data_IF_049185415684
#
_entry.id   IF_049185415684
#
_cell.length_a   1.000
_cell.length_b   1.000
_cell.length_c   1.000
_cell.angle_alpha   90.00
_cell.angle_beta   90.00
_cell.angle_gamma   90.00
#
_symmetry.space_group_name_H-M   'P 1'
#
loop_
_entity.id
_entity.type
_entity.pdbx_description
1 polymer ?
#
# COMPACT_ATOMS: atom_id res chain seq x y z
N UNK A 1 32.25 -35.88 56.45
CA UNK A 1 32.24 -34.71 56.87
C UNK A 1 31.35 -33.68 56.42
N UNK A 2 30.14 -34.13 56.91
CA UNK A 2 29.23 -33.53 58.41
C UNK A 2 29.05 -31.85 58.32
N UNK A 3 27.66 -31.61 57.82
CA UNK A 3 26.83 -31.07 58.05
C UNK A 3 26.90 -30.30 59.30
N UNK A 4 26.60 -28.84 59.61
CA UNK A 4 25.20 -28.55 60.22
C UNK A 4 24.61 -27.48 59.09
N UNK A 5 23.23 -27.33 59.10
CA UNK A 5 21.81 -27.05 59.47
C UNK A 5 21.57 -25.94 60.12
N UNK A 6 21.31 -24.68 60.33
CA UNK A 6 20.27 -23.96 61.13
C UNK A 6 19.06 -23.65 60.68
N UNK A 7 17.98 -24.10 60.98
CA UNK A 7 17.12 -23.08 60.90
C UNK A 7 16.49 -22.95 62.58
N UNK A 8 15.37 -21.87 62.81
CA UNK A 8 14.74 -22.54 63.38
C UNK A 8 13.18 -21.47 62.79
N UNK A 9 11.77 -22.01 63.08
CA UNK A 9 10.99 -21.68 63.30
C UNK A 9 10.20 -20.17 63.56
N UNK A 10 9.52 -19.72 63.34
CA UNK A 10 8.61 -18.64 63.97
C UNK A 10 7.14 -18.71 63.77
N UNK A 11 6.54 -18.72 64.85
CA UNK A 11 5.23 -19.22 64.55
C UNK A 11 3.76 -17.96 64.79
N UNK A 12 3.04 -18.33 63.98
CA UNK A 12 1.83 -17.72 64.60
C UNK A 12 1.11 -16.52 65.04
N UNK A 13 0.31 -15.59 64.33
CA UNK A 13 -0.85 -14.94 64.70
C UNK A 13 -1.28 -14.83 63.66
N UNK A 14 -2.87 -15.46 63.35
CA UNK A 14 -3.73 -14.95 63.83
C UNK A 14 -4.56 -13.56 64.41
N UNK A 15 -5.52 -13.09 63.62
CA UNK A 15 -6.28 -11.87 63.43
C UNK A 15 -7.23 -12.21 62.35
N UNK A 16 -7.88 -12.44 62.67
CA UNK A 16 -9.30 -12.67 62.40
C UNK A 16 -9.92 -10.98 62.24
N UNK A 17 -10.09 -10.28 61.13
CA UNK A 17 -11.03 -8.99 61.08
C UNK A 17 -11.87 -8.79 60.09
N UNK A 18 -13.08 -9.32 60.43
CA UNK A 18 -14.72 -9.61 59.65
C UNK A 18 -15.06 -8.74 59.44
N UNK A 19 -14.86 -7.65 57.89
CA UNK A 19 -15.24 -6.58 57.94
C UNK A 19 -16.83 -6.95 56.89
N UNK A 20 -17.66 -6.98 57.95
CA UNK A 20 -19.32 -6.32 57.22
C UNK A 20 -19.28 -4.97 56.59
N UNK A 21 -19.40 -5.05 55.55
CA UNK A 21 -19.59 -4.35 55.01
C UNK A 21 -20.90 -4.20 54.30
N UNK A 22 -21.97 -3.61 54.50
CA UNK A 22 -23.64 -3.15 54.31
C UNK A 22 -23.59 -3.11 52.42
N UNK A 23 -24.43 -4.47 52.18
CA UNK A 23 -24.75 -3.94 50.74
C UNK A 23 -26.23 -3.03 50.68
N UNK A 24 -25.55 -1.85 50.28
CA UNK A 24 -26.72 -0.84 49.78
C UNK A 24 -26.95 -1.29 48.61
N UNK A 25 -28.27 -1.78 48.14
CA UNK A 25 -28.79 -1.75 47.10
C UNK A 25 -29.50 -0.80 46.45
N UNK A 26 -28.34 0.13 45.46
CA UNK A 26 -28.51 0.93 44.86
C UNK A 26 -29.63 0.30 43.27
N UNK A 27 -30.89 0.51 43.54
CA UNK A 27 -31.74 -0.18 42.50
C UNK A 27 -31.09 1.03 40.95
N UNK A 28 -30.00 0.30 40.27
CA UNK A 28 -30.00 1.39 38.72
C UNK A 28 -30.47 0.53 38.31
N UNK A 29 -31.75 1.56 37.57
CA UNK A 29 -32.39 1.33 36.22
C UNK A 29 -31.68 1.07 34.69
N UNK A 30 -30.88 0.13 34.83
CA UNK A 30 -30.43 -0.02 33.59
C UNK A 30 -31.89 0.03 32.86
N UNK A 31 -31.90 1.02 31.39
CA UNK A 31 -32.96 1.45 30.63
C UNK A 31 -31.90 0.53 29.37
N UNK A 32 -32.21 -0.67 29.29
CA UNK A 32 -32.09 -1.75 28.05
C UNK A 32 -32.21 -0.73 26.67
N UNK A 33 -31.50 -0.13 26.11
CA UNK A 33 -31.85 0.54 24.59
C UNK A 33 -30.98 -0.89 24.33
N UNK A 34 -31.80 -1.89 23.53
CA UNK A 34 -31.77 -2.94 22.45
C UNK A 34 -31.30 -2.16 21.34
N UNK A 35 -29.64 -1.24 20.83
CA UNK A 35 -29.80 -0.25 19.89
C UNK A 35 -29.38 -2.35 18.84
N UNK A 36 -30.16 -2.45 17.57
CA UNK A 36 -29.47 -3.56 16.52
C UNK A 36 -27.80 -3.00 16.64
N UNK A 37 -27.49 -4.28 16.68
CA UNK A 37 -26.69 -4.73 16.50
C UNK A 37 -26.53 -5.39 14.91
N UNK A 38 -26.27 -3.87 13.78
CA UNK A 38 -25.69 -3.74 12.61
C UNK A 38 -24.00 -4.24 12.23
N UNK A 39 -23.91 -5.82 12.12
CA UNK A 39 -22.82 -6.52 11.66
C UNK A 39 -23.38 -6.43 10.22
N UNK A 40 -22.66 -5.86 9.02
CA UNK A 40 -22.27 -5.54 7.83
C UNK A 40 -23.10 -4.71 7.42
N UNK A 41 -22.23 -3.73 6.95
CA UNK A 41 -22.55 -3.93 4.85
C UNK A 41 -21.09 -2.89 4.34
N UNK A 42 -20.27 -3.44 3.45
CA UNK A 42 -20.22 -2.88 2.29
C UNK A 42 -19.04 -1.26 2.28
N UNK A 43 -17.94 -1.63 1.92
CA UNK A 43 -17.83 -0.46 0.88
C UNK A 43 -18.10 0.60 0.86
N UNK A 44 -17.22 1.08 1.76
CA UNK A 44 -16.14 2.86 1.13
C UNK A 44 -15.42 2.50 -0.09
N UNK A 45 -16.18 1.43 -1.06
CA UNK A 45 -16.02 2.29 -2.94
C UNK A 45 -16.21 4.11 -2.86
N UNK A 46 -15.42 4.50 -1.77
CA UNK A 46 -15.47 5.95 -3.01
C UNK A 46 -14.61 5.67 -3.79
N UNK A 47 -14.76 5.52 -4.93
CA UNK A 47 -14.25 5.66 -6.51
C UNK A 47 -13.96 7.08 -6.57
N UNK A 48 -12.97 7.65 -5.52
CA UNK A 48 -12.07 8.61 -5.91
C UNK A 48 -11.48 8.87 -7.36
N UNK A 49 -11.95 9.47 -7.58
CA UNK A 49 -11.73 9.79 -9.10
C UNK A 49 -10.54 10.00 -8.99
N UNK A 50 -9.17 9.56 -9.46
CA UNK A 50 -8.29 9.75 -8.56
C UNK A 50 -7.54 11.17 -10.16
N UNK A 51 -7.55 12.50 -9.59
CA UNK A 51 -7.35 13.83 -10.03
C UNK A 51 -5.86 13.36 -10.66
N UNK A 52 -5.98 13.07 -12.13
CA UNK A 52 -4.85 12.74 -12.44
C UNK A 52 -3.22 13.87 -12.51
N UNK A 53 -2.62 13.31 -10.80
CA UNK A 53 -1.54 14.24 -10.74
C UNK A 53 -0.70 14.14 -11.17
N UNK A 54 0.05 15.92 -11.90
CA UNK A 54 0.76 16.20 -12.44
C UNK A 54 1.92 14.57 -12.19
N UNK A 55 2.73 14.03 -12.99
CA UNK A 55 3.45 13.02 -12.67
C UNK A 55 5.16 13.43 -12.11
N UNK A 56 5.17 14.81 -12.43
CA UNK A 56 6.48 15.20 -11.90
C UNK A 56 6.19 15.47 -10.10
N UNK A 57 4.71 15.92 -10.26
CA UNK A 57 4.69 15.89 -8.32
C UNK A 57 4.55 14.93 -7.76
N UNK A 58 3.95 13.75 -8.66
CA UNK A 58 3.48 12.79 -7.67
C UNK A 58 5.03 12.05 -7.30
N UNK A 59 6.26 11.87 -8.00
CA UNK A 59 7.29 11.14 -7.08
C UNK A 59 8.09 12.44 -6.37
N UNK A 60 8.15 13.09 -6.61
CA UNK A 60 9.18 14.09 -6.57
C UNK A 60 8.21 14.99 -4.52
N UNK A 61 7.00 14.63 -4.54
CA UNK A 61 6.22 15.00 -3.30
C UNK A 61 5.73 13.76 -2.55
N UNK A 62 6.45 12.48 -2.34
CA UNK A 62 6.48 11.35 -1.49
C UNK A 62 7.09 11.80 -0.28
N UNK A 63 5.99 11.93 1.06
CA UNK A 63 6.54 12.19 1.96
C UNK A 63 7.78 11.11 2.25
N UNK A 64 9.02 11.98 2.78
CA UNK A 64 10.03 11.07 3.72
C UNK A 64 9.53 10.51 5.41
N UNK A 65 9.50 9.23 5.42
CA UNK A 65 9.16 8.23 6.86
C UNK A 65 10.39 7.74 6.91
N UNK A 66 10.53 7.91 8.08
CA UNK A 66 11.12 6.94 9.15
C UNK A 66 10.92 6.32 10.50
N UNK A 67 12.15 5.10 10.32
CA UNK A 67 11.17 4.13 11.56
C UNK A 67 12.36 4.86 12.93
N UNK A 68 11.74 5.04 14.24
CA UNK A 68 12.42 5.83 14.64
C UNK A 68 13.26 4.74 16.25
N UNK A 69 11.86 3.46 16.30
CA UNK A 69 11.88 2.17 16.96
C UNK A 69 10.55 1.98 17.67
N UNK A 70 10.41 0.91 18.50
CA UNK A 70 9.63 0.41 19.20
C UNK A 70 10.09 0.44 20.92
N UNK A 71 8.92 0.81 21.63
CA UNK A 71 8.47 0.01 22.88
C UNK A 71 9.00 1.69 23.70
N UNK A 72 9.02 1.65 25.14
CA UNK A 72 9.08 2.65 26.28
C UNK A 72 10.35 3.80 25.99
N UNK A 73 10.43 4.69 25.04
CA UNK A 73 11.06 5.28 24.57
C UNK A 73 10.97 6.64 24.43
N UNK A 74 11.66 7.49 24.38
CA UNK A 74 11.41 9.21 23.79
C UNK A 74 12.37 9.39 22.90
N UNK A 75 11.38 9.72 21.71
CA UNK A 75 11.89 9.47 20.63
C UNK A 75 12.09 11.64 20.00
N UNK A 76 13.00 12.51 19.50
CA UNK A 76 12.65 13.24 18.50
C UNK A 76 12.18 13.45 17.44
N UNK A 77 11.50 14.67 16.84
CA UNK A 77 10.69 15.04 15.61
C UNK A 77 12.02 15.32 14.70
N UNK A 78 13.17 15.64 14.95
CA UNK A 78 13.75 16.64 14.08
C UNK A 78 13.08 17.76 13.40
N UNK A 79 14.08 18.83 12.88
CA UNK A 79 13.64 19.94 12.37
C UNK A 79 12.78 20.21 11.21
N UNK A 80 13.31 19.02 10.37
CA UNK A 80 12.99 18.74 8.78
C UNK A 80 11.84 17.71 8.94
N UNK A 81 10.79 17.61 9.93
CA UNK A 81 9.86 16.24 10.29
C UNK A 81 9.07 17.26 10.79
N UNK A 82 7.69 17.17 10.18
CA UNK A 82 6.28 17.70 10.59
C UNK A 82 5.60 16.76 11.53
N UNK A 83 5.11 15.77 11.69
CA UNK A 83 4.46 15.06 12.61
C UNK A 83 5.40 13.20 12.84
N UNK A 84 5.05 13.13 14.04
CA UNK A 84 5.27 11.15 14.19
C UNK A 84 3.83 10.82 13.62
N UNK A 85 4.35 9.25 13.26
CA UNK A 85 3.28 8.43 12.84
C UNK A 85 3.53 7.41 14.17
N UNK A 86 2.03 7.07 14.58
CA UNK A 86 2.57 6.07 16.22
C UNK A 86 1.71 4.67 16.12
N UNK A 87 2.06 3.48 15.97
CA UNK A 87 1.22 2.49 16.01
C UNK A 87 0.73 2.21 17.18
N UNK A 88 -0.48 2.20 17.82
CA UNK A 88 -1.17 1.61 19.21
C UNK A 88 -2.20 0.11 18.91
N UNK A 89 -2.30 -0.29 20.01
CA UNK A 89 -3.44 -1.23 20.53
C UNK A 89 -4.95 -0.19 21.32
N UNK A 90 -5.51 -0.67 20.55
CA UNK A 90 -6.15 -1.47 19.41
C UNK A 90 -5.66 -1.10 18.39
N UNK A 91 -5.08 -1.85 17.60
CA UNK A 91 -4.45 -1.23 15.97
C UNK A 91 -4.89 -0.71 15.37
N UNK A 92 -3.93 0.81 15.13
CA UNK A 92 -4.60 1.77 15.03
C UNK A 92 -2.75 2.99 14.67
N UNK A 93 -2.58 3.55 13.67
CA UNK A 93 -1.66 4.52 13.73
C UNK A 93 -2.35 6.01 13.42
N UNK A 94 -1.85 6.78 14.04
CA UNK A 94 -2.20 8.09 14.80
C UNK A 94 -0.84 8.84 14.32
N UNK A 95 -1.40 10.09 13.80
CA UNK A 95 -0.71 11.02 13.35
C UNK A 95 -0.15 11.88 14.70
N UNK A 96 0.97 12.03 15.16
CA UNK A 96 0.46 12.89 16.59
C UNK A 96 1.68 13.79 16.65
N UNK A 97 1.81 15.26 16.66
CA UNK A 97 2.37 16.30 16.60
C UNK A 97 3.13 16.45 17.53
N UNK A 98 3.01 15.84 18.68
CA UNK A 98 4.48 15.52 19.54
C UNK A 98 4.34 16.71 20.49
N UNK A 99 5.15 16.90 21.18
CA UNK A 99 5.28 18.03 22.79
C UNK A 99 6.69 18.85 22.72
N UNK A 100 6.67 19.67 22.66
CA UNK A 100 8.02 20.82 22.84
C UNK A 100 8.19 21.01 24.23
N UNK A 101 9.89 20.34 24.21
CA UNK A 101 10.56 19.90 25.49
C UNK A 101 10.60 21.29 26.49
N UNK A 102 11.66 21.52 27.02
CA UNK A 102 12.91 22.66 27.66
C UNK A 102 13.30 23.13 26.95
N UNK A 103 14.22 22.23 26.17
CA UNK A 103 14.95 22.50 25.05
C UNK A 103 14.47 23.33 23.99
N UNK A 104 13.61 22.99 23.48
CA UNK A 104 12.57 23.61 22.51
C UNK A 104 12.22 22.46 21.01
N UNK A 105 13.03 20.80 21.54
CA UNK A 105 12.81 19.54 20.84
C UNK A 105 11.16 19.86 20.74
N UNK A 106 10.23 19.11 19.97
CA UNK A 106 9.92 18.66 19.66
C UNK A 106 9.97 17.04 19.74
N UNK A 107 8.98 16.52 20.71
CA UNK A 107 9.33 15.33 21.23
C UNK A 107 7.96 14.17 20.99
N UNK A 108 8.12 13.21 20.97
CA UNK A 108 7.02 11.83 21.29
C UNK A 108 7.58 10.84 22.48
N UNK A 109 7.06 10.56 23.49
CA UNK A 109 7.35 9.93 24.53
C UNK A 109 6.08 8.33 24.67
N UNK A 110 6.29 7.29 23.68
CA UNK A 110 6.68 6.13 23.42
C UNK A 110 6.26 5.60 24.49
N UNK A 111 5.06 4.89 24.96
CA UNK A 111 4.60 3.36 25.78
C UNK A 111 5.58 1.66 25.67
N UNK A 112 5.20 0.79 26.02
CA UNK A 112 5.87 -0.26 25.83
C UNK A 112 5.33 -0.74 24.64
N UNK A 113 4.48 -0.54 24.09
CA UNK A 113 3.62 -1.74 22.79
C UNK A 113 3.36 -0.82 21.78
N UNK A 114 4.14 0.44 21.99
CA UNK A 114 4.15 1.47 20.32
C UNK A 114 5.44 1.24 19.62
N UNK A 115 4.96 1.78 18.32
CA UNK A 115 6.27 1.74 17.13
C UNK A 115 5.83 3.08 16.66
N UNK A 116 7.04 3.57 16.41
CA UNK A 116 7.32 5.68 16.12
C UNK A 116 8.21 5.38 15.06
N UNK A 117 7.49 6.27 14.38
CA UNK A 117 7.59 6.97 12.94
C UNK A 117 7.68 7.98 12.90
N UNK A 118 8.45 8.80 12.10
CA UNK A 118 8.34 10.23 11.61
C UNK A 118 8.48 10.61 10.20
N UNK A 119 7.63 11.73 9.99
CA UNK A 119 7.03 12.06 8.52
C UNK A 119 7.14 13.45 7.80
N UNK A 120 8.14 13.34 7.00
CA UNK A 120 7.80 14.82 6.49
C UNK A 120 7.24 14.79 4.92
N UNK A 121 6.72 15.83 5.36
CA UNK A 121 5.67 16.03 3.87
C UNK A 121 4.29 15.89 4.34
N UNK A 122 3.28 15.28 3.21
CA UNK A 122 1.80 14.71 3.38
C UNK A 122 1.70 14.20 3.59
N UNK A 123 2.02 13.35 4.84
CA UNK A 123 1.81 12.02 5.66
C UNK A 123 0.33 11.74 6.04
N UNK A 124 -0.32 10.56 5.74
CA UNK A 124 -1.48 9.84 6.68
C UNK A 124 -0.91 8.72 7.26
N UNK A 125 -2.37 8.16 7.86
CA UNK A 125 -1.57 7.07 8.76
C UNK A 125 -3.06 6.16 8.52
N UNK A 126 -3.41 5.73 7.46
CA UNK A 126 -4.49 4.77 7.13
C UNK A 126 -3.90 3.07 7.63
N UNK A 127 -4.64 2.76 8.97
CA UNK A 127 -4.17 1.38 8.96
C UNK A 127 -4.86 0.51 8.02
N UNK A 128 -4.44 -0.81 8.03
CA UNK A 128 -4.89 -2.01 7.61
C UNK A 128 -4.60 -3.17 8.19
N UNK A 129 -5.49 -3.81 8.31
CA UNK A 129 -4.36 -5.41 9.01
C UNK A 129 -5.47 -6.45 8.37
N UNK A 130 -4.74 -7.52 7.42
CA UNK A 130 -6.02 -8.62 6.72
C UNK A 130 -6.86 -7.91 5.92
N UNK A 131 -6.52 -7.27 5.03
CA UNK A 131 -7.72 -6.32 4.40
C UNK A 131 -6.46 -5.57 3.23
N UNK A 132 -7.66 -5.73 1.98
CA UNK A 132 -7.18 -4.82 0.67
C UNK A 132 -7.80 -3.15 0.53
N UNK A 133 -6.52 -2.72 0.48
CA UNK A 133 -6.64 -1.63 0.24
C UNK A 133 -6.80 -0.72 -1.63
N UNK A 134 -8.16 -0.48 -1.66
CA UNK A 134 -8.34 -0.05 -3.10
C UNK A 134 -7.79 1.16 -3.65
N UNK A 135 -6.81 0.71 -4.54
CA UNK A 135 -6.19 1.82 -5.56
C UNK A 135 -6.66 2.33 -6.48
N UNK A 136 -7.65 1.73 -7.04
CA UNK A 136 -8.66 1.68 -8.01
C UNK A 136 -8.20 1.41 -9.45
N UNK A 137 -9.76 1.28 -10.47
CA UNK A 137 -9.88 1.23 -11.76
C UNK A 137 -9.39 1.81 -12.85
N UNK A 138 -7.92 1.58 -13.58
CA UNK A 138 -7.16 1.99 -13.89
C UNK A 138 -6.63 1.10 -15.73
N UNK A 139 -5.94 1.85 -16.60
CA UNK A 139 -5.35 1.32 -17.80
C UNK A 139 -3.85 0.46 -17.24
N UNK A 140 -3.39 -0.31 -18.80
CA UNK A 140 -2.39 -0.83 -18.39
C UNK A 140 -1.55 0.48 -18.85
N UNK A 141 -0.27 0.68 -17.96
CA UNK A 141 0.95 1.43 -18.64
C UNK A 141 1.17 2.17 -17.39
N UNK A 142 -0.20 2.57 -16.21
CA UNK A 142 -0.21 2.94 -15.27
C UNK A 142 0.77 3.31 -14.22
N UNK A 143 1.35 4.02 -13.16
CA UNK A 143 2.70 3.39 -12.48
C UNK A 143 1.84 4.15 -11.07
N UNK A 144 1.67 2.90 -10.41
CA UNK A 144 1.32 3.56 -8.97
C UNK A 144 2.74 3.74 -7.99
N UNK A 145 2.90 4.36 -7.21
CA UNK A 145 3.66 4.50 -6.08
C UNK A 145 3.06 4.46 -4.40
N UNK A 146 3.28 3.88 -3.78
CA UNK A 146 3.04 3.59 -2.17
C UNK A 146 4.17 3.94 -1.05
N UNK A 147 3.91 4.93 -0.51
CA UNK A 147 4.69 4.69 1.04
C UNK A 147 3.86 4.11 1.53
N UNK A 148 4.66 2.77 2.65
CA UNK A 148 4.02 2.36 3.65
C UNK A 148 4.89 1.67 4.80
N UNK A 149 3.82 1.82 6.02
CA UNK A 149 4.81 1.34 6.87
C UNK A 149 4.02 0.47 7.59
N UNK A 150 5.25 -0.69 8.19
CA UNK A 150 4.59 -2.22 8.34
C UNK A 150 5.02 -2.16 10.11
N UNK A 151 4.68 -3.19 10.11
CA UNK A 151 5.09 -3.11 11.91
C UNK A 151 5.64 -4.12 12.47
N UNK A 152 6.12 -5.28 11.40
CA UNK A 152 7.27 -6.20 11.11
C UNK A 152 8.20 -5.47 10.45
N UNK A 153 9.49 -5.77 10.80
CA UNK A 153 10.91 -5.45 10.02
C UNK A 153 11.36 -6.65 9.43
N UNK A 154 12.53 -6.88 8.29
CA UNK A 154 13.19 -7.71 8.11
C UNK A 154 13.72 -9.18 9.13
N UNK A 155 14.18 -8.64 10.28
CA UNK A 155 14.90 -9.20 10.95
C UNK A 155 13.82 -10.30 11.98
N UNK A 156 12.29 -10.08 11.78
CA UNK A 156 11.24 -11.48 12.15
C UNK A 156 11.65 -11.86 11.23
N UNK A 157 12.73 -13.03 11.35
CA UNK A 157 13.02 -13.91 10.31
C UNK A 157 11.25 -14.63 10.46
N UNK A 158 10.77 -15.07 11.23
CA UNK A 158 9.47 -15.97 11.78
C UNK A 158 8.45 -15.40 10.96
N UNK A 159 7.95 -14.21 10.79
CA UNK A 159 6.71 -13.85 10.16
C UNK A 159 7.04 -14.01 8.53
N UNK A 160 6.36 -15.18 8.07
CA UNK A 160 6.31 -15.29 6.71
C UNK A 160 4.79 -14.57 5.91
N UNK A 161 4.29 -13.53 6.88
CA UNK A 161 3.12 -13.08 5.89
C UNK A 161 3.75 -11.83 4.76
N UNK A 162 3.41 -11.76 3.87
CA UNK A 162 4.06 -11.09 2.87
C UNK A 162 2.82 -10.16 2.40
N UNK A 163 2.84 -8.86 1.97
CA UNK A 163 2.07 -7.83 1.34
C UNK A 163 2.32 -8.38 -0.16
N UNK A 164 1.13 -7.92 -0.96
CA UNK A 164 1.22 -7.71 -2.03
C UNK A 164 0.19 -6.89 -2.88
N UNK A 165 0.48 -7.17 -4.64
CA UNK A 165 -0.15 -6.47 -5.22
C UNK A 165 -1.55 -7.27 -5.94
N UNK A 166 -2.51 -6.50 -5.77
CA UNK A 166 -3.83 -7.73 -6.80
C UNK A 166 -4.35 -7.00 -7.90
N UNK A 167 -5.00 -7.66 -8.60
CA UNK A 167 -5.65 -7.35 -9.51
C UNK A 167 -7.34 -7.60 -9.67
N UNK A 168 -8.51 -6.85 -10.09
CA UNK A 168 -9.70 -7.24 -10.18
C UNK A 168 -9.99 -8.15 -8.35
N UNK A 169 -9.42 -9.26 -8.32
CA UNK A 169 -9.79 -10.39 -6.86
C UNK A 169 -8.35 -10.07 -5.87
N UNK A 170 -8.75 -8.99 -4.87
CA UNK A 170 -7.62 -8.79 -3.94
C UNK A 170 -7.38 -10.29 -2.94
N UNK A 171 -7.68 -11.07 -2.90
CA UNK A 171 -7.47 -12.39 -2.47
C UNK A 171 -6.60 -12.75 -2.99
N UNK A 172 -6.20 -13.18 -4.50
CA UNK A 172 -5.34 -13.66 -5.49
C UNK A 172 -3.84 -12.73 -5.68
N UNK A 173 -2.56 -13.13 -5.01
CA UNK A 173 -1.61 -12.30 -5.38
C UNK A 173 -1.50 -12.44 -7.37
N UNK A 174 -1.39 -11.40 -7.43
CA UNK A 174 -0.46 -11.05 -8.71
C UNK A 174 0.83 -10.60 -8.76
N UNK A 175 1.43 -9.95 -7.63
CA UNK A 175 3.33 -9.47 -7.60
C UNK A 175 3.36 -9.61 -5.79
N UNK A 176 3.85 -10.42 -5.25
CA UNK A 176 4.16 -10.53 -3.62
C UNK A 176 5.41 -9.72 -4.04
N UNK A 177 5.20 -8.83 -2.65
CA UNK A 177 6.36 -7.50 -2.25
C UNK A 177 7.52 -8.38 -1.82
N UNK A 178 8.49 -8.23 -2.12
CA UNK A 178 10.34 -9.27 -1.99
C UNK A 178 10.31 -9.08 -0.51
N UNK A 179 10.84 -7.81 -0.47
CA UNK A 179 11.51 -7.33 0.38
C UNK A 179 11.08 -5.79 1.47
N UNK A 180 10.82 -6.49 2.36
CA UNK A 180 9.75 -6.12 3.70
C UNK A 180 10.11 -4.86 4.93
N UNK A 181 10.09 -3.94 4.93
CA UNK A 181 10.60 -3.46 6.30
C UNK A 181 9.37 -2.68 6.72
N UNK A 182 9.98 -1.99 8.00
CA UNK A 182 9.20 -0.71 8.72
C UNK A 182 8.79 0.07 7.99
N UNK A 183 9.48 0.64 6.62
CA UNK A 183 9.18 1.57 5.71
C UNK A 183 9.58 1.14 4.46
N UNK A 184 8.18 1.15 3.47
CA UNK A 184 8.41 0.99 2.30
C UNK A 184 8.25 1.98 1.11
N UNK A 185 9.00 1.91 0.25
CA UNK A 185 8.89 2.98 -1.34
C UNK A 185 8.23 1.96 -2.07
N UNK A 186 7.08 1.64 -2.52
CA UNK A 186 6.68 1.29 -3.77
C UNK A 186 6.45 1.45 -4.85
N UNK A 187 6.91 0.84 -6.13
CA UNK A 187 6.33 1.10 -7.22
C UNK A 187 5.94 0.28 -7.90
N UNK A 188 4.62 0.14 -8.82
CA UNK A 188 3.91 -0.89 -9.54
C UNK A 188 3.63 0.10 -11.06
N UNK A 189 4.33 -0.73 -12.07
CA UNK A 189 3.91 -0.17 -13.35
C UNK A 189 3.17 -1.13 -13.61
N UNK A 190 1.57 -1.05 -13.86
CA UNK A 190 0.22 -1.55 -14.07
C UNK A 190 0.34 -2.08 -15.92
N UNK A 191 0.73 -4.26 -15.67
CA UNK A 191 0.77 -4.74 -16.72
C UNK A 191 -0.61 -4.95 -17.66
N UNK A 192 -1.91 -4.55 -16.82
CA UNK A 192 -2.79 -4.87 -17.49
C UNK A 192 -4.04 -4.06 -16.70
N UNK A 193 -4.87 -3.60 -17.59
CA UNK A 193 -6.19 -3.28 -16.95
C UNK A 193 -6.69 -3.60 -15.97
N UNK A 194 -7.73 -2.70 -15.00
CA UNK A 194 -8.47 -3.39 -13.85
C UNK A 194 -8.33 -2.84 -13.07
N UNK A 195 -9.03 -3.18 -11.47
CA UNK A 195 -9.46 -2.82 -10.44
C UNK A 195 -7.99 -3.31 -9.69
N UNK A 196 -7.00 -2.69 -8.93
CA UNK A 196 -5.78 -2.32 -8.12
C UNK A 196 -6.41 -2.50 -6.75
N UNK A 197 -5.62 -3.32 -6.01
CA UNK A 197 -5.24 -3.37 -4.57
C UNK A 197 -3.70 -3.37 -4.35
N UNK A 198 -3.63 -3.27 -3.26
CA UNK A 198 -2.47 -3.73 -2.31
C UNK A 198 -3.35 -4.23 -1.10
N UNK A 199 -2.75 -5.61 -0.47
CA UNK A 199 -3.24 -6.63 0.35
C UNK A 199 -1.91 -6.38 1.17
N UNK A 200 -2.75 -6.02 2.78
CA UNK A 200 -2.06 -5.87 3.66
C UNK A 200 -1.94 -7.61 4.60
N UNK A 201 -1.10 -8.92 4.60
CA UNK A 201 -1.33 -10.10 5.14
C UNK A 201 -1.28 -9.42 6.45
N UNK A 202 -0.79 -8.39 6.99
CA UNK A 202 -0.61 -8.23 8.76
C UNK A 202 -1.16 -6.69 8.72
N UNK A 203 -0.61 -5.80 9.56
CA UNK A 203 -0.55 -5.05 10.65
C UNK A 203 -0.23 -3.38 9.92
N UNK A 204 -0.59 -3.03 8.56
CA UNK A 204 0.45 -1.89 8.29
C UNK A 204 -0.17 -0.29 8.11
N UNK A 205 0.49 0.49 7.87
CA UNK A 205 -0.42 2.01 7.46
C UNK A 205 -0.13 1.95 6.22
N UNK A 206 -0.73 2.76 5.67
CA UNK A 206 -0.98 3.62 4.23
C UNK A 206 -0.07 4.99 4.44
N UNK A 207 0.89 5.39 3.98
CA UNK A 207 1.38 6.68 4.80
C UNK A 207 1.26 7.99 3.25
N UNK A 208 1.44 7.13 2.17
CA UNK A 208 0.93 8.10 0.64
C UNK A 208 0.71 6.87 -0.16
N UNK A 209 0.29 7.42 -1.41
CA UNK A 209 -0.75 7.38 -2.39
C UNK A 209 -0.70 7.68 -3.35
N UNK A 210 0.04 7.84 -4.65
CA UNK A 210 -0.02 8.77 -5.53
C UNK A 210 0.42 7.27 -7.30
N UNK A 211 -0.46 8.40 -8.07
CA UNK A 211 -0.52 7.42 -9.36
C UNK A 211 -0.32 8.60 -10.57
N UNK A 212 0.38 7.48 -11.14
CA UNK A 212 0.88 8.72 -12.55
C UNK A 212 0.05 7.77 -13.88
N UNK A 213 -0.63 8.54 -14.32
CA UNK A 213 -1.49 7.60 -15.86
C UNK A 213 -0.73 7.35 -16.74
N UNK A 214 -0.51 6.27 -17.29
CA UNK A 214 0.19 5.91 -18.57
C UNK A 214 0.43 7.29 -19.41
N UNK A 215 1.13 7.86 -20.21
CA UNK A 215 1.40 8.35 -21.06
C UNK A 215 0.47 7.65 -22.31
N UNK A 216 -0.27 8.68 -23.22
CA UNK A 216 -0.54 8.05 -24.04
C UNK A 216 0.05 7.56 -25.27
N UNK A 217 -0.10 6.53 -25.87
CA UNK A 217 0.98 6.28 -26.75
C UNK A 217 0.84 7.27 -27.99
N UNK A 218 1.58 7.78 -29.00
CA UNK A 218 1.51 8.43 -29.60
C UNK A 218 0.95 7.79 -30.90
N UNK A 219 -0.58 8.15 -31.00
CA UNK A 219 -1.31 7.52 -32.08
C UNK A 219 -0.49 7.70 -33.48
N UNK A 220 0.23 6.45 -33.79
CA UNK A 220 0.57 6.80 -35.28
C UNK A 220 -0.03 7.84 -36.24
N UNK A 221 0.30 8.72 -36.41
CA UNK A 221 -0.27 9.86 -37.47
C UNK A 221 -0.53 9.03 -38.87
N UNK A 222 -1.56 8.91 -38.77
CA UNK A 222 -1.87 8.07 -40.25
C UNK A 222 -1.61 9.41 -41.56
N UNK A 223 -0.39 8.95 -42.24
CA UNK A 223 -0.38 10.28 -42.97
C UNK A 223 -1.34 10.77 -43.74
N UNK A 224 -1.86 12.13 -43.77
CA UNK A 224 -3.11 12.85 -44.61
C UNK A 224 -2.60 12.53 -45.86
N UNK A 225 -3.54 11.18 -46.13
CA UNK A 225 -3.43 11.02 -48.26
C UNK A 225 -3.91 12.58 -49.03
N UNK A 226 -3.17 13.42 -49.62
CA UNK A 226 -3.38 14.25 -50.14
C UNK A 226 -4.91 14.38 -50.87
N UNK A 227 -6.00 14.73 -50.11
CA UNK A 227 -6.82 15.01 -50.81
C UNK A 227 -6.46 15.46 -52.34
N UNK A 228 -6.89 14.60 -53.88
CA UNK A 228 -7.16 15.21 -54.46
C UNK A 228 -8.24 16.09 -55.05
N UNK A 229 -7.90 17.18 -55.46
CA UNK A 229 -8.61 18.26 -55.50
C UNK A 229 -9.88 17.53 -56.66
N UNK A 230 -11.07 17.69 -55.57
CA UNK A 230 -12.44 17.29 -56.65
C UNK A 230 -12.95 18.43 -57.91
N UNK A 231 -12.22 17.45 -58.99
CA UNK A 231 -12.57 18.56 -60.17
C UNK A 231 -14.62 18.56 -60.10
N UNK A 232 -14.88 19.44 -60.71
CA UNK A 232 -16.08 20.14 -60.32
C UNK A 232 -16.74 19.16 -61.36
N UNK A 233 -18.15 18.36 -61.39
CA UNK A 233 -18.67 17.85 -62.65
C UNK A 233 -19.00 18.48 -63.64
N UNK A 234 -18.77 18.04 -65.05
CA UNK A 234 -19.08 18.84 -66.19
C UNK A 234 -20.33 18.48 -66.33
N UNK A 235 -21.29 19.49 -67.11
CA UNK A 235 -22.32 19.84 -66.97
C UNK A 235 -22.72 18.48 -67.86
N UNK A 236 -23.23 17.52 -67.39
CA UNK A 236 -23.81 16.35 -68.44
C UNK A 236 -24.89 17.07 -69.52
N UNK A 237 -24.53 16.79 -70.83
CA UNK A 237 -25.37 16.84 -71.89
C UNK A 237 -26.51 15.43 -71.46
N UNK A 238 -27.90 15.32 -71.53
CA UNK A 238 -29.16 14.45 -71.84
C UNK A 238 -28.67 13.50 -73.66
N UNK A 239 -28.13 12.82 -74.00
CA UNK A 239 -28.55 11.79 -74.61
C UNK A 239 -29.12 10.64 -74.31
N UNK A 240 -30.07 10.21 -75.46
CA UNK A 240 -30.71 8.91 -75.21
C UNK A 240 -30.08 7.54 -75.15
N UNK A 241 -30.46 6.49 -73.93
CA UNK A 241 -30.18 5.57 -73.31
C UNK A 241 -29.18 4.47 -74.54
N UNK A 242 -27.89 4.03 -74.28
CA UNK A 242 -27.60 2.87 -74.75
C UNK A 242 -27.25 2.06 -73.55
N UNK A 243 -27.30 0.87 -73.65
CA UNK A 243 -27.65 -0.32 -72.24
C UNK A 243 -25.69 -0.39 -72.15
N UNK A 244 -24.94 -0.70 -71.32
CA UNK A 244 -23.72 -1.04 -71.01
C UNK A 244 -23.27 -1.49 -69.48
N UNK A 245 -22.66 -2.76 -69.29
CA UNK A 245 -22.40 -3.62 -68.47
C UNK A 245 -22.56 -3.11 -66.91
N UNK A 246 -22.62 -3.76 -66.04
CA UNK A 246 -22.29 -3.55 -64.69
C UNK A 246 -21.34 -4.50 -64.65
N UNK A 247 -19.96 -3.83 -64.36
CA UNK A 247 -18.88 -4.26 -63.89
C UNK A 247 -18.85 -4.63 -62.34
N UNK A 248 -18.93 -5.69 -62.20
CA UNK A 248 -18.61 -5.93 -60.38
C UNK A 248 -17.28 -5.17 -60.11
N UNK A 249 -17.49 -5.09 -59.16
CA UNK A 249 -16.23 -4.05 -57.98
C UNK A 249 -15.44 -5.45 -57.58
N UNK A 250 -14.11 -5.29 -57.83
CA UNK A 250 -12.88 -5.88 -57.19
C UNK A 250 -12.65 -5.95 -56.23
N UNK A 251 -12.59 -6.48 -55.44
CA UNK A 251 -12.52 -7.02 -53.83
C UNK A 251 -10.90 -6.77 -53.85
N UNK A 252 -10.34 -5.71 -53.10
CA UNK A 252 -9.05 -5.60 -52.63
C UNK A 252 -8.66 -6.43 -51.85
N UNK A 253 -7.89 -7.46 -51.53
CA UNK A 253 -7.72 -7.88 -50.18
C UNK A 253 -6.40 -7.42 -49.64
N UNK A 254 -6.63 -6.69 -48.49
CA UNK A 254 -5.86 -6.05 -47.41
C UNK A 254 -5.24 -7.54 -47.12
N UNK A 255 -3.53 -8.03 -47.15
CA UNK A 255 -3.47 -8.71 -46.16
C UNK A 255 -2.55 -7.99 -44.58
N UNK A 256 -3.05 -8.67 -43.87
CA UNK A 256 -3.13 -8.08 -42.64
C UNK A 256 -1.12 -8.90 -42.05
N UNK A 257 -0.43 -8.23 -41.73
CA UNK A 257 1.01 -8.97 -41.89
C UNK A 257 0.74 -9.45 -39.87
N UNK A 258 1.28 -10.76 -40.04
CA UNK A 258 1.31 -11.64 -38.66
C UNK A 258 2.64 -11.88 -38.28
N UNK A 259 3.12 -10.68 -37.22
CA UNK A 259 4.37 -10.92 -36.63
C UNK A 259 4.10 -11.93 -35.54
N UNK A 260 4.96 -12.97 -35.78
CA UNK A 260 4.86 -13.98 -34.76
C UNK A 260 6.18 -13.66 -34.24
N UNK A 261 6.64 -13.89 -32.38
CA UNK A 261 7.34 -12.97 -32.20
C UNK A 261 8.34 -14.34 -31.69
N UNK A 262 9.68 -14.09 -31.62
CA UNK A 262 10.50 -14.95 -31.27
C UNK A 262 11.96 -14.11 -31.00
N UNK A 263 12.14 -13.93 -29.16
CA UNK A 263 13.38 -14.00 -28.60
C UNK A 263 13.45 -13.90 -27.63
N UNK A 264 13.45 -15.05 -27.00
CA UNK A 264 13.19 -15.78 -25.38
C UNK A 264 15.28 -15.70 -25.29
N UNK A 265 16.05 -14.65 -24.24
CA UNK A 265 17.29 -14.89 -23.75
C UNK A 265 17.27 -15.54 -22.42
N UNK A 266 17.04 -17.18 -22.64
CA UNK A 266 18.00 -17.87 -21.38
C UNK A 266 19.72 -17.81 -21.24
N UNK A 267 19.75 -17.16 -19.72
CA UNK A 267 20.64 -17.95 -18.98
C UNK A 267 21.31 -16.44 -18.17
N UNK A 268 20.87 -17.25 -16.68
CA UNK A 268 21.27 -16.91 -15.66
C UNK A 268 22.56 -17.28 -15.08
N UNK A 269 23.61 -16.20 -14.49
CA UNK A 269 24.57 -16.66 -13.87
C UNK A 269 24.60 -16.87 -12.28
N UNK A 270 24.53 -17.88 -11.97
CA UNK A 270 24.53 -18.21 -10.41
C UNK A 270 25.99 -18.35 -9.84
N UNK A 271 26.00 -16.77 -9.13
CA UNK A 271 27.16 -16.91 -8.51
C UNK A 271 27.38 -17.66 -7.30
N UNK A 272 28.12 -18.15 -7.04
CA UNK A 272 28.31 -18.80 -5.29
C UNK A 272 29.23 -18.27 -4.28
N UNK A 273 28.39 -17.59 -3.66
CA UNK A 273 29.20 -17.03 -2.59
C UNK A 273 30.81 -17.73 -2.06
N UNK A 274 31.79 -17.11 -1.82
CA UNK A 274 33.37 -17.94 -1.27
C UNK A 274 33.20 -17.20 0.43
N UNK A 275 33.03 -18.39 0.77
CA UNK A 275 33.59 -18.02 2.78
C UNK A 275 34.59 -17.98 2.94
N UNK A 276 35.03 -16.55 2.95
CA UNK A 276 36.22 -16.60 3.37
C UNK A 276 36.65 -16.54 5.32
N UNK A 277 36.73 -17.20 6.21
CA UNK A 277 36.90 -17.91 7.16
C UNK A 277 38.52 -16.83 7.72
N UNK A 278 38.08 -15.91 8.74
CA UNK A 278 38.86 -14.88 9.10
C UNK A 278 39.31 -15.66 10.70
N UNK A 279 40.72 -16.20 10.94
CA UNK A 279 41.08 -16.73 12.25
C UNK A 279 41.29 -15.80 12.79
N UNK A 280 40.70 -15.46 14.06
CA UNK A 280 41.59 -14.87 15.21
C UNK A 280 42.93 -15.39 15.75
N UNK A 281 44.13 -14.31 15.40
CA UNK A 281 44.52 -15.57 16.74
C UNK A 281 45.01 -15.05 18.43
N UNK A 282 45.16 -15.63 19.10
CA UNK A 282 44.98 -15.66 20.40
C UNK A 282 45.77 -14.26 21.25
#
# INVERSE_FOLDING_TARGET
MNSPEHSPAFRQHLFSALYLVPFISVLLFVVLWSVPNVQAQASATGSATAAVADPALCTTQLPQVEYLGEGAATYALGQDFATFIVKRRPFSFVLDPGTVNRQGDTIYRATQNERVWRCQGNCQALAINDEAYALGTVPAGTTFHLVVIDDDGISQANDQRRNWWAVDDPLLPHTVVAEQSMVEYLALQVPVAGTWYYYAEDSMGIVATCTVAAEPTPVPTVPTVPTVPTVPPLPTATGPATATSTAEPTETSTEVPTETPTDTPTDTPTETPTETSTNVPT
#
